data_IF_051953233940
#
_entry.id   IF_051953233940
#
_cell.length_a   1.000
_cell.length_b   1.000
_cell.length_c   1.000
_cell.angle_alpha   90.00
_cell.angle_beta   90.00
_cell.angle_gamma   90.00
#
_symmetry.space_group_name_H-M   'P 1'
#
loop_
_entity.id
_entity.type
_entity.pdbx_description
1 polymer ?
#
# COMPACT_ATOMS: atom_id res chain seq x y z
N UNK A 1 -5.63 14.77 -5.47
CA UNK A 1 -4.45 14.19 -5.56
C UNK A 1 -3.89 13.49 -6.42
N UNK A 2 -4.96 12.19 -7.12
CA UNK A 2 -4.07 11.71 -7.84
C UNK A 2 -3.92 11.79 -9.03
N UNK A 3 -4.42 13.08 -9.51
CA UNK A 3 -4.32 13.91 -10.87
C UNK A 3 -3.23 14.99 -10.53
N UNK A 4 -2.14 14.85 -9.66
CA UNK A 4 -0.90 15.77 -9.40
C UNK A 4 0.24 15.17 -10.48
N UNK A 5 0.98 15.94 -11.15
CA UNK A 5 2.06 15.42 -12.37
C UNK A 5 3.21 14.92 -11.42
N UNK A 6 3.84 14.28 -11.99
CA UNK A 6 5.31 13.79 -11.63
C UNK A 6 6.11 13.40 -13.25
N UNK A 7 6.56 14.34 -13.54
CA UNK A 7 7.89 14.11 -14.26
C UNK A 7 6.83 14.61 -15.90
N UNK A 8 5.69 15.08 -16.26
CA UNK A 8 4.78 15.38 -17.02
C UNK A 8 3.40 13.75 -17.05
N UNK A 9 3.51 12.74 -16.24
CA UNK A 9 2.44 12.38 -16.10
C UNK A 9 1.95 12.50 -14.54
N UNK A 10 0.41 12.07 -14.78
CA UNK A 10 -0.19 11.64 -13.10
C UNK A 10 0.32 11.14 -12.43
N UNK A 11 0.06 11.07 -10.98
CA UNK A 11 0.06 9.86 -10.23
C UNK A 11 -0.37 8.99 -10.60
N UNK A 12 -2.34 8.55 -10.56
CA UNK A 12 -2.98 7.95 -11.46
C UNK A 12 -2.79 7.29 -12.77
N UNK A 13 -1.92 8.07 -13.31
CA UNK A 13 -1.63 7.52 -14.77
C UNK A 13 -0.51 6.43 -14.43
N UNK A 14 0.33 6.72 -13.48
CA UNK A 14 1.88 5.50 -13.41
C UNK A 14 1.10 4.34 -12.43
N UNK A 15 -0.19 4.76 -11.29
CA UNK A 15 -0.31 3.65 -11.23
C UNK A 15 -0.83 2.77 -11.70
N UNK A 16 -1.72 3.27 -12.81
CA UNK A 16 -2.73 2.11 -13.47
C UNK A 16 -1.23 1.38 -14.57
N UNK A 17 -0.10 1.87 -14.98
CA UNK A 17 0.78 1.37 -15.66
C UNK A 17 1.52 0.27 -15.08
N UNK A 18 1.52 0.52 -14.05
CA UNK A 18 2.61 0.02 -12.83
C UNK A 18 1.64 -1.18 -12.59
N UNK A 19 0.30 -1.09 -11.62
CA UNK A 19 -0.75 -2.13 -12.04
C UNK A 19 -0.75 -2.89 -13.02
N UNK A 20 -0.90 -2.28 -14.45
CA UNK A 20 -1.18 -3.26 -15.68
C UNK A 20 0.11 -4.40 -15.74
N UNK A 21 1.37 -3.30 -15.85
CA UNK A 21 2.33 -4.15 -16.02
C UNK A 21 2.57 -5.18 -14.76
N UNK A 22 2.16 -5.20 -13.67
CA UNK A 22 2.78 -6.42 -12.69
C UNK A 22 1.03 -7.22 -12.78
N UNK A 23 0.04 -7.09 -13.88
CA UNK A 23 -1.19 -8.26 -14.04
C UNK A 23 -1.10 -8.60 -15.54
N UNK A 24 0.09 -7.95 -16.07
CA UNK A 24 0.21 -8.61 -17.96
C UNK A 24 0.36 -10.23 -17.81
N UNK A 25 0.61 -11.04 -17.56
CA UNK A 25 0.02 -12.32 -17.70
C UNK A 25 -0.82 -12.84 -16.60
N UNK A 26 -2.02 -12.22 -16.02
CA UNK A 26 -3.09 -12.48 -15.38
C UNK A 26 -4.14 -12.41 -16.02
N UNK A 27 -4.91 -13.18 -16.75
CA UNK A 27 -6.12 -12.95 -17.99
C UNK A 27 -7.42 -13.08 -16.84
N UNK A 28 -7.39 -13.41 -15.59
CA UNK A 28 -8.09 -13.68 -13.94
C UNK A 28 -8.53 -11.93 -13.26
N UNK A 29 -7.61 -11.75 -13.83
CA UNK A 29 -7.58 -9.99 -12.88
C UNK A 29 -8.04 -9.12 -13.57
N UNK A 30 -8.64 -8.21 -12.69
CA UNK A 30 -9.49 -7.26 -13.56
C UNK A 30 -8.81 -5.67 -12.79
N UNK A 31 -8.58 -4.62 -13.24
CA UNK A 31 -8.30 -3.38 -12.90
C UNK A 31 -9.21 -2.45 -13.45
N UNK A 32 -9.63 -1.92 -12.61
CA UNK A 32 -10.46 -0.70 -12.27
C UNK A 32 -9.95 0.34 -11.38
N UNK A 33 -10.49 1.43 -11.86
CA UNK A 33 -10.59 2.67 -10.79
C UNK A 33 -11.77 3.02 -9.62
N UNK A 34 -11.94 3.09 -9.02
CA UNK A 34 -13.06 3.35 -8.31
C UNK A 34 -12.96 4.69 -7.18
N UNK A 35 -13.97 5.78 -8.45
CA UNK A 35 -13.87 6.77 -7.38
C UNK A 35 -15.43 7.75 -7.14
N UNK A 36 -15.39 8.51 -7.00
CA UNK A 36 -16.51 10.02 -6.77
C UNK A 36 -16.21 11.26 -7.11
N UNK A 37 -14.93 10.61 -7.88
CA UNK A 37 -14.91 12.65 -9.06
C UNK A 37 -14.95 11.91 -10.37
N UNK A 38 -15.72 12.72 -10.98
CA UNK A 38 -15.77 12.45 -12.63
C UNK A 38 -14.17 12.78 -13.17
N UNK A 39 -13.54 13.97 -12.79
CA UNK A 39 -12.56 13.76 -13.20
C UNK A 39 -11.45 12.64 -13.44
N UNK A 40 -11.66 12.16 -11.89
CA UNK A 40 -10.58 11.29 -11.99
C UNK A 40 -11.37 10.32 -12.80
N UNK A 41 -12.28 10.09 -13.21
CA UNK A 41 -12.86 8.84 -13.75
C UNK A 41 -12.71 9.18 -15.31
N UNK A 42 -12.76 9.78 -16.00
CA UNK A 42 -12.73 10.42 -17.28
C UNK A 42 -11.20 10.34 -17.41
N UNK A 43 -10.32 10.61 -16.43
CA UNK A 43 -8.81 10.54 -16.82
C UNK A 43 -8.42 9.23 -16.99
N UNK A 44 -8.76 8.18 -15.91
CA UNK A 44 -8.84 6.77 -15.68
C UNK A 44 -9.49 5.84 -17.03
N UNK A 45 -10.28 6.13 -17.47
CA UNK A 45 -10.95 5.79 -19.05
C UNK A 45 -9.94 6.57 -19.99
N UNK A 46 -9.78 7.84 -20.43
CA UNK A 46 -8.67 8.17 -21.02
C UNK A 46 -7.45 7.32 -21.16
N UNK A 47 -6.56 6.91 -19.76
CA UNK A 47 -5.44 5.51 -19.74
C UNK A 47 -6.42 4.56 -19.82
N UNK A 48 -7.57 3.83 -20.88
CA UNK A 48 -7.43 2.70 -21.10
C UNK A 48 -7.84 2.00 -19.61
N UNK A 49 -8.54 2.54 -18.32
CA UNK A 49 -8.61 2.00 -17.43
C UNK A 49 -10.12 1.96 -17.72
N UNK A 50 -11.28 0.84 -17.28
CA UNK A 50 -12.64 1.12 -16.56
C UNK A 50 -12.17 1.94 -15.27
N UNK A 51 -13.27 2.81 -15.39
CA UNK A 51 -13.55 3.55 -13.81
C UNK A 51 -15.19 2.89 -13.03
N UNK A 52 -15.01 2.90 -12.34
CA UNK A 52 -16.34 2.27 -11.31
C UNK A 52 -16.86 3.94 -10.45
N UNK A 53 -17.89 4.43 -10.61
CA UNK A 53 -18.30 5.36 -9.64
C UNK A 53 -18.85 4.89 -8.37
N UNK A 54 -18.16 5.52 -7.69
CA UNK A 54 -18.87 4.98 -6.02
C UNK A 54 -19.59 6.66 -5.22
N UNK A 55 -20.18 5.72 -4.57
CA UNK A 55 -20.78 6.93 -3.41
C UNK A 55 -19.24 8.05 -2.99
N UNK A 56 -20.05 9.13 -2.99
CA UNK A 56 -19.26 9.89 -2.04
C UNK A 56 -19.22 10.34 -0.64
N UNK A 57 -20.28 9.27 -0.02
CA UNK A 57 -20.20 8.75 1.34
C UNK A 57 -19.27 8.28 1.72
N UNK A 58 -18.49 7.53 0.93
CA UNK A 58 -17.51 6.53 0.87
C UNK A 58 -15.79 6.81 2.20
N UNK A 59 -16.10 7.35 2.93
CA UNK A 59 -14.54 8.02 3.56
C UNK A 59 -13.26 7.32 3.09
N UNK A 60 -13.72 5.90 2.72
CA UNK A 60 -12.07 5.41 2.42
C UNK A 60 -11.80 4.57 1.09
N UNK A 61 -10.28 4.40 0.96
CA UNK A 61 -10.39 3.66 0.04
C UNK A 61 -10.43 2.27 0.07
N UNK A 62 -11.05 1.27 0.87
CA UNK A 62 -11.43 -0.21 1.31
C UNK A 62 -13.05 0.00 0.97
N UNK A 63 -13.70 1.30 1.81
CA UNK A 63 -15.09 1.03 1.44
C UNK A 63 -15.57 1.10 -0.50
N UNK A 64 -14.94 2.44 -0.86
CA UNK A 64 -14.57 2.29 -2.05
C UNK A 64 -13.98 1.05 -2.82
N UNK A 65 -13.23 0.28 -2.60
CA UNK A 65 -12.56 -0.80 -3.24
C UNK A 65 -13.22 -1.64 -3.11
N UNK A 66 -14.29 -1.91 -2.00
CA UNK A 66 -15.75 -2.88 -1.95
C UNK A 66 -17.08 -2.87 -2.51
N UNK A 67 -17.12 -1.41 -2.60
CA UNK A 67 -18.39 -1.04 -3.62
C UNK A 67 -17.72 -1.38 -4.69
N UNK A 68 -16.55 -0.89 -5.44
CA UNK A 68 -16.48 -1.43 -6.29
C UNK A 68 -16.19 -2.72 -7.08
N UNK A 69 -15.96 -3.64 -5.82
CA UNK A 69 -15.99 -5.27 -6.27
C UNK A 69 -17.16 -5.81 -6.69
N UNK A 70 -17.94 -5.23 -5.72
CA UNK A 70 -19.54 -5.72 -5.40
C UNK A 70 -20.50 -5.23 -6.77
N UNK A 71 -20.11 -4.19 -7.28
CA UNK A 71 -21.05 -3.61 -8.59
C UNK A 71 -20.49 -4.93 -10.15
N UNK A 72 -19.37 -5.72 -9.92
CA UNK A 72 -19.13 -7.28 -10.77
C UNK A 72 -20.63 -7.84 -10.40
N UNK A 73 -21.08 -8.56 -11.46
CA UNK A 73 -21.90 -9.56 -11.89
C UNK A 73 -21.83 -10.74 -10.46
N UNK A 74 -20.67 -11.42 -10.77
CA UNK A 74 -19.86 -12.52 -10.42
C UNK A 74 -19.04 -11.89 -9.75
N UNK A 75 -19.05 -11.62 -7.97
CA UNK A 75 -18.09 -11.04 -7.02
C UNK A 75 -17.08 -11.68 -7.18
N UNK A 76 -15.64 -10.82 -7.36
CA UNK A 76 -14.29 -11.30 -7.04
C UNK A 76 -14.53 -12.25 -6.00
N UNK A 77 -13.21 -12.92 -6.05
CA UNK A 77 -12.60 -14.23 -4.73
C UNK A 77 -12.02 -12.70 -3.69
N UNK A 78 -10.91 -12.33 -4.31
CA UNK A 78 -9.96 -11.02 -4.24
C UNK A 78 -10.24 -10.08 -4.56
N UNK A 79 -9.88 -8.71 -3.16
CA UNK A 79 -10.20 -7.79 -3.90
C UNK A 79 -8.42 -7.23 -3.52
N UNK A 80 -7.82 -6.34 -4.25
CA UNK A 80 -6.69 -5.26 -3.98
C UNK A 80 -6.63 -4.25 -3.77
N UNK A 81 -6.84 -3.56 -2.79
CA UNK A 81 -6.52 -1.90 -3.32
C UNK A 81 -5.88 -1.39 -2.86
N UNK A 82 -5.11 -0.85 -4.06
CA UNK A 82 -4.03 -0.16 -4.44
C UNK A 82 -4.17 1.49 -4.95
N UNK A 83 -3.54 2.75 -3.35
CA UNK A 83 -3.38 3.71 -3.59
C UNK A 83 -3.78 4.40 -5.14
N UNK A 84 -4.15 5.39 -5.75
CA UNK A 84 -4.18 6.09 -6.93
C UNK A 84 -3.34 6.71 -7.24
N UNK A 85 -2.41 7.20 -5.84
CA UNK A 85 -1.88 8.03 -5.29
C UNK A 85 -0.43 7.69 -5.08
N UNK A 86 -0.17 6.07 -5.03
CA UNK A 86 0.88 5.34 -4.37
C UNK A 86 1.50 5.02 -6.03
N UNK A 87 2.16 5.84 -6.81
CA UNK A 87 2.03 5.04 -8.29
C UNK A 87 4.14 4.11 -8.18
N UNK A 88 4.74 4.03 -6.92
CA UNK A 88 5.77 3.62 -6.56
C UNK A 88 6.20 2.27 -5.78
N UNK A 89 5.36 1.60 -6.10
CA UNK A 89 5.19 0.36 -5.04
C UNK A 89 6.22 -0.28 -5.71
N UNK A 90 6.68 -1.18 -4.46
CA UNK A 90 8.08 -2.11 -4.61
C UNK A 90 7.78 -3.25 -5.77
N UNK A 91 8.41 -3.21 -6.35
CA UNK A 91 8.67 -4.53 -7.18
C UNK A 91 7.92 -5.89 -6.85
N UNK A 92 6.84 -6.07 -7.25
CA UNK A 92 6.47 -7.69 -7.38
C UNK A 92 5.74 -8.04 -6.27
N UNK A 93 5.30 -6.28 -4.78
CA UNK A 93 4.34 -6.51 -4.10
C UNK A 93 2.76 -6.68 -4.23
N UNK A 94 2.42 -6.63 -5.88
CA UNK A 94 1.11 -6.81 -6.29
C UNK A 94 1.34 -8.32 -5.99
N UNK A 95 2.24 -9.25 -7.26
CA UNK A 95 2.09 -10.45 -7.24
C UNK A 95 1.88 -10.95 -5.78
N UNK A 96 3.26 -10.79 -4.91
CA UNK A 96 3.38 -11.22 -3.66
C UNK A 96 2.09 -10.86 -2.79
N UNK A 97 1.34 -9.83 -3.02
CA UNK A 97 -0.01 -10.04 -2.22
C UNK A 97 -1.15 -10.84 -3.02
N UNK A 98 -0.99 -10.79 -4.26
CA UNK A 98 -1.92 -11.98 -4.97
C UNK A 98 -1.76 -13.75 -4.05
N UNK A 99 -0.50 -13.95 -4.37
CA UNK A 99 0.00 -15.08 -4.40
C UNK A 99 -0.31 -15.50 -2.58
N UNK A 100 -0.47 -14.67 -1.62
CA UNK A 100 -0.87 -14.57 -0.15
C UNK A 100 -2.25 -15.27 0.04
N UNK A 101 -3.05 -14.42 -0.69
CA UNK A 101 -4.77 -14.55 -1.05
C UNK A 101 -4.69 -16.05 -1.79
N UNK A 102 -3.87 -16.21 -2.52
CA UNK A 102 -4.28 -17.78 -2.99
C UNK A 102 -3.99 -18.93 -2.34
N UNK A 103 -2.82 -18.67 -1.61
CA UNK A 103 -1.98 -19.76 -0.58
C UNK A 103 -3.29 -19.27 0.92
N UNK A 104 -4.62 -18.76 1.03
CA UNK A 104 -5.53 -18.93 2.10
C UNK A 104 -5.53 -17.28 3.00
N UNK A 105 -4.64 -16.63 2.40
CA UNK A 105 -4.40 -15.45 3.25
C UNK A 105 -5.82 -14.91 3.46
N UNK A 106 -6.70 -14.39 4.89
CA UNK A 106 -7.70 -13.36 4.70
C UNK A 106 -7.60 -11.83 4.34
N UNK A 107 -6.57 -11.50 4.81
CA UNK A 107 -5.69 -10.23 4.05
C UNK A 107 -4.14 -9.85 3.82
N UNK A 108 -3.71 -10.02 3.23
CA UNK A 108 -1.99 -10.25 2.73
C UNK A 108 -1.92 -8.26 2.63
N UNK A 109 -0.26 -8.07 3.13
CA UNK A 109 -0.44 -6.65 2.70
C UNK A 109 1.54 -6.59 2.40
N UNK A 110 1.98 -5.74 1.74
CA UNK A 110 3.75 -5.73 1.86
C UNK A 110 4.29 -5.48 2.95
N UNK A 111 5.72 -5.34 3.44
CA UNK A 111 6.57 -4.77 4.33
C UNK A 111 8.08 -4.66 3.69
N UNK A 112 8.41 -3.95 3.98
CA UNK A 112 10.09 -3.87 3.84
C UNK A 112 10.63 -3.99 5.06
N UNK A 113 12.34 -4.66 5.12
CA UNK A 113 12.98 -5.00 6.02
C UNK A 113 13.65 -3.86 6.14
N UNK A 114 14.00 -3.45 7.12
CA UNK A 114 14.95 -1.63 7.33
C UNK A 114 16.31 -2.46 7.64
N UNK A 115 17.17 -1.72 7.04
CA UNK A 115 18.51 -1.70 7.32
C UNK A 115 18.56 -0.77 8.15
N UNK A 116 19.86 -0.63 9.11
CA UNK A 116 20.16 -0.20 9.94
C UNK A 116 20.14 2.05 9.33
N UNK A 117 21.35 2.12 8.22
CA UNK A 117 20.64 3.46 7.68
C UNK A 117 19.10 3.95 7.24
N UNK A 118 18.28 2.85 6.78
CA UNK A 118 16.99 3.69 6.66
C UNK A 118 15.89 3.15 7.63
N UNK A 119 16.54 2.78 8.76
CA UNK A 119 15.87 2.41 10.09
C UNK A 119 16.47 4.01 10.43
N UNK A 120 17.88 4.51 10.55
CA UNK A 120 18.17 5.97 11.19
C UNK A 120 17.44 7.15 10.29
N UNK A 121 17.78 7.02 8.94
CA UNK A 121 16.60 8.08 8.23
C UNK A 121 15.35 8.28 8.62
N UNK A 122 14.51 7.36 8.54
CA UNK A 122 13.24 7.11 9.53
C UNK A 122 12.77 7.61 10.58
N UNK A 123 14.00 7.37 11.80
CA UNK A 123 14.00 7.66 12.90
C UNK A 123 14.35 9.78 12.72
N UNK A 124 15.40 9.71 11.91
CA UNK A 124 15.11 11.17 11.53
C UNK A 124 14.02 12.20 11.28
N UNK A 125 12.99 11.32 10.30
CA UNK A 125 11.95 11.75 9.51
C UNK A 125 10.94 11.87 10.58
N UNK A 126 11.00 10.87 11.64
CA UNK A 126 10.23 11.66 12.31
C UNK A 126 10.23 12.20 13.27
N UNK A 127 11.18 12.76 13.72
CA UNK A 127 11.29 14.05 14.14
C UNK A 127 10.98 15.50 13.80
N UNK A 128 10.51 15.08 12.49
CA UNK A 128 9.92 16.31 11.60
C UNK A 128 8.27 16.25 11.65
N UNK A 129 8.29 14.94 11.06
CA UNK A 129 6.78 14.03 10.91
C UNK A 129 6.47 12.88 11.71
N UNK A 130 5.93 13.12 13.30
CA UNK A 130 5.90 11.79 14.01
C UNK A 130 5.10 11.13 13.84
N UNK A 131 3.57 11.57 12.68
CA UNK A 131 2.94 10.30 12.48
C UNK A 131 3.05 9.96 10.39
N UNK A 132 4.36 10.18 10.41
CA UNK A 132 4.90 9.61 9.09
C UNK A 132 5.24 8.15 9.12
N UNK A 133 5.33 7.52 7.78
CA UNK A 133 5.77 6.05 8.18
C UNK A 133 5.29 5.02 9.17
N UNK A 134 4.67 4.24 8.94
CA UNK A 134 4.36 2.85 10.06
C UNK A 134 4.83 1.47 10.01
N UNK A 135 5.23 1.11 11.40
CA UNK A 135 6.25 0.03 11.01
C UNK A 135 4.84 -1.35 11.44
N UNK A 136 5.62 -1.79 11.46
CA UNK A 136 5.10 -3.57 11.10
C UNK A 136 5.67 -4.20 12.31
N UNK A 137 5.15 -5.03 13.51
CA UNK A 137 5.66 -5.96 14.10
C UNK A 137 5.29 -7.71 13.58
N UNK A 138 5.64 -8.09 13.30
CA UNK A 138 5.35 -9.66 12.81
C UNK A 138 5.95 -10.81 13.56
N UNK A 139 5.21 -11.29 13.15
CA UNK A 139 5.44 -13.06 13.28
C UNK A 139 6.61 -14.10 12.75
N UNK A 140 7.29 -15.13 13.32
CA UNK A 140 8.06 -15.82 12.45
C UNK A 140 7.53 -16.13 11.06
N UNK A 141 6.72 -16.68 11.06
CA UNK A 141 5.44 -16.99 9.88
C UNK A 141 5.02 -16.05 9.19
N UNK A 142 5.13 -14.96 9.08
CA UNK A 142 4.92 -13.85 8.36
C UNK A 142 3.69 -12.97 8.70
N UNK A 143 2.86 -13.70 9.78
CA UNK A 143 1.74 -13.04 10.83
C UNK A 143 2.10 -11.79 10.88
N UNK A 144 1.20 -10.34 10.82
CA UNK A 144 0.88 -9.64 11.50
C UNK A 144 0.58 -9.56 13.09
N UNK A 145 1.60 -8.53 13.87
CA UNK A 145 0.92 -9.04 14.88
C UNK A 145 0.38 -7.40 15.94
N UNK A 146 1.25 -6.19 14.98
CA UNK A 146 0.45 -4.82 15.29
C UNK A 146 1.64 -4.29 14.31
N UNK A 147 0.55 -3.14 14.18
CA UNK A 147 1.22 -1.96 13.06
C UNK A 147 0.95 -0.68 14.43
N UNK A 148 2.35 0.52 13.97
CA UNK A 148 2.37 1.87 14.61
C UNK A 148 2.85 2.11 13.80
N UNK A 149 2.25 4.07 14.06
CA UNK A 149 3.42 5.26 13.80
C UNK A 149 4.07 5.42 14.69
N UNK A 150 4.75 4.49 15.73
CA UNK A 150 6.15 4.72 16.77
C UNK A 150 6.54 3.46 15.48
N UNK A 151 8.39 3.69 16.43
CA UNK A 151 8.85 2.85 15.86
C UNK A 151 9.18 1.56 16.35
N UNK A 152 8.45 0.42 15.92
CA UNK A 152 8.36 -0.95 16.98
C UNK A 152 9.15 -1.76 16.07
N UNK A 153 10.09 -3.04 16.89
CA UNK A 153 9.79 -2.91 18.07
C UNK A 153 11.01 -2.17 18.95
N UNK A 154 10.53 -1.75 20.19
CA UNK A 154 11.79 -1.13 20.72
C UNK A 154 12.82 -1.88 20.84
N UNK A 155 14.21 -1.35 20.65
CA UNK A 155 15.68 -2.85 19.99
C UNK A 155 16.20 -2.62 21.32
N UNK A 156 16.78 -3.48 22.60
CA UNK A 156 17.76 -3.61 23.46
C UNK A 156 18.84 -3.94 22.63
N UNK A 157 19.97 -3.46 23.17
CA UNK A 157 21.29 -3.74 22.50
C UNK A 157 21.74 -3.65 21.26
N UNK A 158 21.09 -2.60 20.94
CA UNK A 158 21.10 -1.74 19.71
C UNK A 158 22.78 -2.04 18.94
N UNK A 159 23.92 -1.45 19.51
CA UNK A 159 25.03 -1.31 19.29
C UNK A 159 25.58 -2.49 18.57
N UNK A 160 25.56 -3.64 19.63
CA UNK A 160 25.39 -5.22 19.56
C UNK A 160 24.90 -5.93 17.95
N UNK A 161 23.76 -5.35 17.60
CA UNK A 161 22.94 -6.23 16.54
C UNK A 161 23.56 -5.19 15.47
N UNK A 162 23.51 -4.25 15.27
CA UNK A 162 24.48 -3.19 14.27
C UNK A 162 25.90 -3.81 14.25
N UNK A 163 26.34 -4.51 14.77
CA UNK A 163 27.83 -4.91 14.86
C UNK A 163 27.49 -6.34 14.10
N UNK A 164 26.47 -6.97 13.96
CA UNK A 164 26.47 -8.35 13.69
C UNK A 164 25.39 -8.53 12.52
N UNK A 165 24.50 -7.69 12.44
CA UNK A 165 23.36 -8.19 11.34
C UNK A 165 23.43 -6.78 10.50
N UNK A 166 23.16 -6.74 9.78
CA UNK A 166 22.81 -6.39 8.54
C UNK A 166 21.56 -5.29 8.16
N UNK A 167 20.40 -6.02 8.93
CA UNK A 167 19.34 -5.95 8.79
C UNK A 167 19.00 -5.40 10.26
N UNK A 168 18.29 -4.00 10.23
CA UNK A 168 17.27 -3.78 11.45
C UNK A 168 16.33 -4.60 11.76
N UNK A 169 15.91 -4.76 13.08
CA UNK A 169 14.46 -5.91 13.45
C UNK A 169 13.01 -5.34 13.12
N UNK A 170 13.02 -3.84 12.76
CA UNK A 170 12.10 -3.24 11.80
C UNK A 170 12.23 -3.24 10.76
N UNK A 171 10.70 -3.84 10.36
CA UNK A 171 9.95 -3.30 9.39
C UNK A 171 8.77 -2.48 8.96
N UNK A 172 9.38 -1.96 7.84
CA UNK A 172 8.34 -0.87 7.61
C UNK A 172 7.51 -1.15 6.34
N UNK A 173 5.69 -1.03 6.82
CA UNK A 173 4.47 -0.98 6.13
C UNK A 173 4.41 -0.52 4.69
N UNK A 174 3.88 -1.32 3.99
CA UNK A 174 3.80 -0.54 2.84
C UNK A 174 2.22 -0.44 2.59
N UNK A 175 1.72 0.61 2.23
CA UNK A 175 0.37 0.90 1.72
C UNK A 175 -0.27 0.19 -0.18
N UNK A 176 -0.15 -1.12 0.52
CA UNK A 176 -1.27 -1.85 -0.83
C UNK A 176 -2.21 -3.15 0.25
N UNK A 177 -2.93 -3.42 0.28
CA UNK A 177 -3.66 -4.22 0.13
C UNK A 177 -4.35 -5.12 -0.04
N UNK A 178 -4.37 -6.44 -0.24
CA UNK A 178 -5.71 -7.78 -0.43
C UNK A 178 -6.35 -8.29 0.56
N UNK A 179 -7.49 -8.38 -0.24
CA UNK A 179 -8.11 -9.26 0.84
C UNK A 179 -9.05 -10.34 0.36
N UNK A 180 -9.15 -11.39 0.94
CA UNK A 180 -10.27 -12.39 0.47
C UNK A 180 -11.96 -11.11 0.74
N UNK A 181 -12.53 -10.97 -0.39
CA UNK A 181 -13.61 -10.82 -0.36
C UNK A 181 -14.33 -10.85 0.77
N UNK A 182 -14.88 -11.69 1.46
CA UNK A 182 -15.75 -11.87 2.96
C UNK A 182 -14.67 -11.30 3.96
N UNK A 183 -13.54 -11.63 3.61
CA UNK A 183 -12.54 -10.83 4.97
C UNK A 183 -12.61 -8.69 4.79
N UNK A 184 -13.01 -8.31 3.72
CA UNK A 184 -13.37 -6.93 3.39
C UNK A 184 -15.25 -6.54 3.88
N UNK A 185 -15.54 -7.24 3.36
CA UNK A 185 -17.43 -7.02 3.69
C UNK A 185 -16.95 -6.88 5.23
N UNK A 186 -16.22 -8.01 6.04
CA UNK A 186 -16.47 -8.09 7.58
C UNK A 186 -15.70 -6.94 8.22
N UNK A 187 -14.77 -6.27 7.59
CA UNK A 187 -14.18 -5.06 7.44
C UNK A 187 -15.03 -3.85 7.93
N UNK A 188 -15.14 -3.97 6.33
CA UNK A 188 -16.30 -2.62 6.26
C UNK A 188 -17.74 -2.49 7.05
N UNK A 189 -18.18 -3.39 7.47
CA UNK A 189 -19.01 -3.73 7.91
C UNK A 189 -19.08 -3.29 10.32
N UNK A 190 -17.98 -2.96 10.28
CA UNK A 190 -17.65 -2.51 11.50
C UNK A 190 -17.18 -1.21 11.57
N UNK A 191 -17.72 -0.36 12.69
CA UNK A 191 -17.55 1.06 12.81
C UNK A 191 -15.90 0.83 12.92
N UNK A 192 -14.91 2.32 12.65
CA UNK A 192 -13.69 2.34 12.84
C UNK A 192 -13.48 2.22 14.94
N UNK A 193 -12.87 1.49 15.14
CA UNK A 193 -12.39 1.28 16.42
C UNK A 193 -11.58 2.53 16.88
N UNK A 194 -10.89 2.34 18.33
CA UNK A 194 -10.35 2.90 19.14
C UNK A 194 -9.46 3.54 18.40
N UNK A 195 -8.16 2.11 18.69
CA UNK A 195 -7.03 1.95 18.15
C UNK A 195 -6.70 2.24 16.70
N UNK A 196 -7.39 1.98 15.35
CA UNK A 196 -7.67 2.60 14.53
C UNK A 196 -7.71 4.29 14.49
N UNK A 197 -8.25 4.54 15.35
CA UNK A 197 -8.67 6.22 14.97
C UNK A 197 -7.43 6.88 16.17
N UNK A 198 -6.85 6.27 17.37
CA UNK A 198 -5.43 6.54 17.68
C UNK A 198 -4.28 7.09 17.27
N UNK A 199 -4.46 5.56 16.40
CA UNK A 199 -2.73 5.47 15.43
C UNK A 199 -3.37 6.39 13.99
N UNK A 200 -4.86 6.52 13.39
CA UNK A 200 -4.94 7.09 12.38
C UNK A 200 -4.65 5.29 10.75
N UNK A 201 -4.70 4.15 11.86
CA UNK A 201 -4.34 3.12 10.99
C UNK A 201 -5.43 2.31 10.45
N UNK A 202 -6.09 1.87 9.43
CA UNK A 202 -7.22 1.10 9.30
C UNK A 202 -7.19 -0.73 9.80
N UNK A 203 -5.70 -0.81 9.20
CA UNK A 203 -5.07 -2.24 9.38
C UNK A 203 -5.36 -2.46 10.95
N UNK A 204 -5.36 -1.56 12.01
CA UNK A 204 -6.01 -1.99 13.27
C UNK A 204 -6.83 -2.56 13.58
N UNK A 205 -8.18 -2.01 12.82
CA UNK A 205 -9.23 -2.80 12.96
C UNK A 205 -9.32 -4.43 12.51
N UNK A 206 -8.56 -4.14 11.62
CA UNK A 206 -8.41 -5.57 11.21
C UNK A 206 -8.00 -6.83 12.63
N UNK A 207 -6.87 -6.40 12.98
CA UNK A 207 -6.39 -6.85 14.13
C UNK A 207 -7.55 -6.83 15.33
N UNK A 208 -8.38 -5.93 15.59
CA UNK A 208 -9.15 -5.95 16.74
C UNK A 208 -10.46 -6.82 16.23
N UNK A 209 -11.03 -7.36 15.25
CA UNK A 209 -11.62 -8.06 14.87
C UNK A 209 -11.13 -9.50 14.65
N UNK A 210 -10.19 -9.54 14.72
CA UNK A 210 -9.45 -11.19 15.23
C UNK A 210 -9.37 -11.65 13.66
N UNK A 211 -9.04 -10.90 12.57
CA UNK A 211 -9.14 -11.13 11.25
C UNK A 211 -7.39 -10.89 10.83
N UNK A 212 -7.16 -11.88 10.43
CA UNK A 212 -5.18 -12.47 10.23
C UNK A 212 -4.85 -11.45 9.12
N UNK A 213 -3.41 -10.89 9.13
CA UNK A 213 -3.33 -10.10 8.46
C UNK A 213 -1.52 -10.97 7.91
N UNK A 214 -1.52 -11.50 6.61
CA UNK A 214 -0.34 -11.88 6.40
C UNK A 214 0.62 -10.99 5.64
N UNK A 215 1.60 -10.97 6.41
CA UNK A 215 2.52 -9.71 5.57
C UNK A 215 3.67 -10.61 4.66
N UNK A 216 3.83 -9.56 3.64
CA UNK A 216 4.53 -10.37 2.47
C UNK A 216 5.86 -9.50 2.59
N UNK A 217 6.99 -10.00 2.69
CA UNK A 217 8.31 -9.47 2.56
C UNK A 217 8.60 -9.10 1.04
N UNK A 218 9.00 -7.74 0.76
CA UNK A 218 9.42 -7.18 -0.40
C UNK A 218 10.80 -6.54 -0.56
N UNK A 219 11.35 -5.73 -1.69
CA UNK A 219 12.90 -4.94 -1.07
C UNK A 219 11.85 -3.45 -1.25
N UNK A 220 13.20 -2.74 -1.23
CA UNK A 220 12.65 -1.40 -0.86
C UNK A 220 12.55 -0.74 -2.43
N UNK A 221 11.44 0.22 -2.93
CA UNK A 221 11.63 0.74 -4.21
C UNK A 221 12.46 1.62 -4.11
N UNK A 222 12.82 1.69 -5.55
CA UNK A 222 14.03 3.06 -5.60
C UNK A 222 13.04 3.97 -5.48
N UNK A 223 12.25 4.51 -6.05
CA UNK A 223 11.06 5.87 -5.97
C UNK A 223 10.44 5.38 -4.44
N UNK A 224 10.28 6.61 -3.88
CA UNK A 224 9.82 6.27 -2.39
C UNK A 224 9.00 8.01 -2.23
N UNK A 225 7.64 7.65 -2.54
CA UNK A 225 6.99 9.21 -2.48
C UNK A 225 6.32 9.05 -1.82
N UNK A 226 5.62 9.86 -0.70
CA UNK A 226 4.87 9.74 -0.22
C UNK A 226 3.72 11.12 -0.43
N UNK A 227 3.79 11.42 -1.43
CA UNK A 227 3.42 12.46 -2.41
C UNK A 227 3.02 13.60 -1.85
N UNK A 228 4.12 14.20 -0.94
CA UNK A 228 4.56 15.58 -0.43
C UNK A 228 4.95 16.54 -1.55
N UNK A 229 4.96 18.16 -1.76
CA UNK A 229 5.83 18.56 -2.46
C UNK A 229 7.23 18.51 -2.58
N UNK A 230 8.28 17.91 -1.71
CA UNK A 230 9.32 17.67 -1.58
C UNK A 230 9.71 16.34 -1.96
N UNK A 231 8.60 15.59 -1.66
CA UNK A 231 8.64 14.52 -2.31
C UNK A 231 8.85 13.85 -3.83
N UNK A 232 8.29 14.58 -4.20
CA UNK A 232 7.78 14.98 -5.76
C UNK A 232 8.90 15.50 -6.71
N UNK A 233 9.76 16.82 -5.57
CA UNK A 233 10.66 17.30 -6.26
C UNK A 233 12.03 16.71 -5.95
N UNK A 234 11.91 15.44 -5.32
CA UNK A 234 13.10 14.43 -4.88
C UNK A 234 12.83 13.40 -6.07
N UNK A 235 11.59 12.92 -6.25
CA UNK A 235 11.49 12.05 -7.15
C UNK A 235 11.74 12.24 -8.97
N UNK A 236 11.67 13.62 -8.69
CA UNK A 236 11.37 13.86 -11.01
C UNK A 236 13.24 14.51 -10.63
N UNK A 237 13.95 14.21 -9.44
CA UNK A 237 15.30 14.25 -9.49
C UNK A 237 15.86 12.96 -9.97
N UNK A 238 14.99 12.08 -9.16
CA UNK A 238 15.87 10.19 -9.53
C UNK A 238 15.38 10.05 -10.74
N UNK A 239 13.84 10.60 -11.55
CA UNK A 239 13.72 10.33 -12.69
C UNK A 239 14.59 10.87 -13.70
N UNK A 240 14.89 11.85 -13.56
CA UNK A 240 16.10 12.94 -14.65
C UNK A 240 17.44 12.08 -13.86
N UNK A 241 17.87 11.77 -13.40
CA UNK A 241 19.05 10.68 -13.07
C UNK A 241 19.14 9.44 -13.91
N UNK A 242 17.84 8.69 -13.48
CA UNK A 242 17.68 7.20 -13.75
C UNK A 242 16.90 6.61 -14.97
N UNK A 243 15.73 7.69 -15.43
CA UNK A 243 15.36 7.36 -16.53
C UNK A 243 13.66 6.83 -15.54
N UNK A 244 12.73 7.35 -16.40
CA UNK A 244 11.68 6.90 -15.81
C UNK A 244 11.06 5.45 -15.58
N UNK A 245 10.68 5.11 -14.51
CA UNK A 245 10.29 3.60 -14.32
C UNK A 245 8.94 3.10 -14.66
N UNK A 246 8.10 3.91 -15.10
CA UNK A 246 6.70 4.00 -15.30
C UNK A 246 6.71 3.03 -16.77
N UNK A 247 6.47 1.97 -16.70
CA UNK A 247 6.12 1.29 -17.80
C UNK A 247 4.80 2.17 -18.85
N UNK A 248 5.20 2.24 -20.43
CA UNK A 248 3.71 2.38 -21.27
C UNK A 248 2.73 1.79 -20.53
N UNK A 249 1.53 2.30 -21.18
CA UNK A 249 0.42 2.01 -21.17
C UNK A 249 0.29 1.22 -22.15
#
# INVERSE_FOLDING_TARGET
KPLRLIAGRTLLHRTIAMARAAISDRDDVALVVATDDEDIAAHAREAGCPAVMTDSALATGSGRALAAALSFAEGPRFVVNLQGDSPFQPEGALGAVLAALESGAEVATPVIALDWESLDALREHKLLSPFSGTTCVRAPDGRALWFSKAILPAIRDEDRLRATDGLSPVWRHVGLYGYQLEALQRFEACAPTMLERLEGLEQLRLIELGIEIMTVAVDAPRFDSSGTEADISKVERLIAEHGDPTPAL
#
